data_IF_533278825264
#
_entry.id   IF_533278825264
#
_cell.length_a   1.000
_cell.length_b   1.000
_cell.length_c   1.000
_cell.angle_alpha   90.00
_cell.angle_beta   90.00
_cell.angle_gamma   90.00
#
_symmetry.space_group_name_H-M   'P 1'
#
loop_
_entity.id
_entity.type
_entity.pdbx_description
1 polymer ?
#
# COMPACT_ATOMS: atom_id res chain seq x y z
N UNK A 1 -0.58 25.45 2.74
CA UNK A 1 0.21 24.66 1.33
C UNK A 1 0.41 23.80 1.23
N UNK A 2 0.57 22.84 0.21
CA UNK A 2 0.43 21.47 -0.40
C UNK A 2 1.68 21.19 0.26
N UNK A 3 2.06 20.07 1.21
CA UNK A 3 2.99 19.78 2.13
C UNK A 3 4.10 19.01 1.07
N UNK A 4 3.67 18.03 0.40
CA UNK A 4 3.99 17.24 -0.81
C UNK A 4 4.50 18.06 -2.42
N UNK A 5 4.28 19.22 -2.20
CA UNK A 5 4.48 20.16 -3.69
C UNK A 5 6.29 19.78 -3.76
N UNK A 6 5.82 18.85 -5.01
CA UNK A 6 7.64 18.71 -5.88
C UNK A 6 7.45 17.26 -5.68
N UNK A 7 7.32 16.48 -4.78
CA UNK A 7 7.36 15.22 -4.57
C UNK A 7 6.85 14.33 -5.20
N UNK A 8 7.28 13.44 -5.57
CA UNK A 8 7.21 12.14 -6.21
C UNK A 8 6.85 10.57 -5.73
N UNK A 9 5.88 10.25 -5.96
CA UNK A 9 4.98 9.08 -5.35
C UNK A 9 4.76 7.95 -5.94
N UNK A 10 5.25 7.07 -5.45
CA UNK A 10 4.69 5.62 -5.74
C UNK A 10 3.43 5.07 -5.49
N UNK A 11 2.55 4.37 -5.52
CA UNK A 11 1.59 3.92 -5.32
C UNK A 11 0.89 2.57 -5.91
N UNK A 12 1.28 1.29 -5.49
CA UNK A 12 0.94 0.47 -5.74
C UNK A 12 -0.43 0.00 -5.31
N UNK A 13 -1.20 -0.67 -6.03
CA UNK A 13 -2.57 -1.48 -6.26
C UNK A 13 -3.66 -0.03 -6.03
N UNK A 14 -3.31 1.30 -6.76
CA UNK A 14 -4.20 2.59 -6.86
C UNK A 14 -5.50 2.57 -7.43
N UNK A 15 -5.90 2.00 -8.34
CA UNK A 15 -6.96 1.75 -9.22
C UNK A 15 -8.07 2.29 -8.48
N UNK A 16 -8.32 1.59 -7.29
CA UNK A 16 -9.71 1.19 -6.85
C UNK A 16 -9.12 1.45 -5.36
N UNK A 17 -10.30 1.16 -4.51
CA UNK A 17 -10.09 1.12 -2.54
C UNK A 17 -9.47 2.47 -2.37
N UNK A 18 -8.78 1.54 -1.40
CA UNK A 18 -7.65 2.29 0.10
C UNK A 18 -6.75 2.98 -1.24
N UNK A 19 -5.89 2.34 -2.48
CA UNK A 19 -4.84 2.31 -3.05
C UNK A 19 -5.10 3.69 -3.74
N UNK A 20 -6.17 3.81 -4.60
CA UNK A 20 -6.76 5.10 -4.99
C UNK A 20 -7.01 6.50 -4.09
N UNK A 21 -7.55 6.20 -2.96
CA UNK A 21 -7.76 7.20 -2.06
C UNK A 21 -6.08 7.54 -1.50
N UNK A 22 -5.49 6.89 -1.03
CA UNK A 22 -3.91 7.19 -1.12
C UNK A 22 -3.33 8.50 -2.20
N UNK A 23 -3.81 7.66 -3.83
CA UNK A 23 -3.04 8.48 -4.41
C UNK A 23 -3.74 10.15 -4.63
N UNK A 24 -5.00 9.83 -4.41
CA UNK A 24 -5.66 11.23 -4.84
C UNK A 24 -5.30 12.14 -3.18
N UNK A 25 -5.07 11.54 -2.26
CA UNK A 25 -4.59 12.33 -1.16
C UNK A 25 -3.26 12.90 -1.39
N UNK A 26 -2.46 11.73 -1.59
CA UNK A 26 -0.96 12.41 -2.20
C UNK A 26 -0.99 13.53 -3.41
N UNK A 27 -1.70 13.33 -3.79
CA UNK A 27 -2.10 14.18 -5.45
C UNK A 27 -2.30 15.66 -4.95
N UNK A 28 -3.54 15.64 -4.20
CA UNK A 28 -4.28 16.69 -3.31
C UNK A 28 -3.25 17.74 -2.18
N UNK A 29 -2.20 16.98 -2.03
CA UNK A 29 -0.78 17.53 -1.64
C UNK A 29 0.09 18.00 -1.86
N UNK A 30 0.03 18.22 -3.45
CA UNK A 30 1.22 18.32 -4.31
C UNK A 30 2.03 16.91 -5.14
N UNK A 31 1.58 16.34 -4.42
CA UNK A 31 2.46 15.25 -4.72
C UNK A 31 2.03 14.56 -6.51
N UNK A 32 3.45 14.53 -7.39
CA UNK A 32 3.51 13.79 -8.77
C UNK A 32 3.25 12.12 -8.28
N UNK A 33 2.01 11.32 -8.60
CA UNK A 33 1.95 10.07 -8.74
C UNK A 33 1.69 9.34 -9.76
N UNK A 34 3.02 8.39 -9.38
CA UNK A 34 2.50 7.15 -10.20
C UNK A 34 1.58 5.96 -9.86
N UNK A 35 0.56 6.12 -10.73
CA UNK A 35 -0.54 5.06 -10.42
C UNK A 35 -0.54 3.98 -10.84
N UNK A 36 -0.72 2.53 -9.63
CA UNK A 36 -0.26 0.77 -10.51
C UNK A 36 -1.69 0.65 -10.36
N UNK A 37 -2.80 -0.02 -11.30
CA UNK A 37 -3.07 -1.39 -11.47
C UNK A 37 -3.12 -2.78 -11.67
N UNK A 38 -3.38 -3.77 -11.43
CA UNK A 38 -3.56 -5.03 -12.11
C UNK A 38 -4.17 -4.61 -13.52
N UNK A 39 -5.60 -4.08 -13.52
CA UNK A 39 -6.39 -3.68 -14.71
C UNK A 39 -5.71 -2.43 -15.05
N UNK A 40 -5.94 -1.93 -16.83
CA UNK A 40 -5.34 -0.60 -17.40
C UNK A 40 -6.43 0.49 -16.95
N UNK A 41 -8.16 -0.03 -17.16
CA UNK A 41 -9.16 0.95 -16.84
C UNK A 41 -9.33 2.01 -15.52
N UNK A 42 -9.18 1.16 -14.51
CA UNK A 42 -9.35 1.85 -12.53
C UNK A 42 -7.86 2.65 -13.15
N UNK A 43 -6.72 1.95 -13.36
CA UNK A 43 -5.23 2.62 -12.66
C UNK A 43 -5.65 4.57 -13.37
N UNK A 44 -5.62 3.90 -15.27
CA UNK A 44 -5.73 5.11 -15.80
C UNK A 44 -7.38 6.07 -15.26
N UNK A 45 -8.35 5.94 -14.94
CA UNK A 45 -9.44 6.70 -14.76
C UNK A 45 -8.49 7.35 -13.39
N UNK A 46 -7.87 6.84 -12.20
CA UNK A 46 -7.29 7.68 -11.14
C UNK A 46 -6.60 8.70 -11.62
N UNK A 47 -5.49 8.31 -12.74
CA UNK A 47 -4.69 9.41 -13.32
C UNK A 47 -5.88 10.28 -13.47
N UNK A 48 -6.43 10.17 -14.34
CA UNK A 48 -7.96 10.70 -15.49
C UNK A 48 -8.40 12.02 -14.08
N UNK A 49 -8.47 11.67 -12.82
CA UNK A 49 -9.19 12.28 -11.76
C UNK A 49 -8.43 12.80 -10.97
N UNK A 50 -6.52 12.50 -10.60
CA UNK A 50 -5.67 13.66 -10.24
C UNK A 50 -5.47 14.44 -11.17
N UNK A 51 -5.64 14.53 -12.89
CA UNK A 51 -5.41 15.39 -14.01
C UNK A 51 -6.20 16.70 -13.88
N UNK A 52 -7.05 16.40 -13.40
CA UNK A 52 -8.88 16.75 -13.35
C UNK A 52 -8.60 17.93 -12.12
N UNK A 53 -8.07 17.22 -11.09
CA UNK A 53 -7.40 18.18 -9.76
C UNK A 53 -6.41 18.98 -9.82
N UNK A 54 -5.84 19.30 -10.83
CA UNK A 54 -4.92 20.05 -11.03
C UNK A 54 -3.60 19.26 -10.89
N UNK A 55 -3.41 18.38 -10.57
CA UNK A 55 -2.30 17.12 -10.09
C UNK A 55 -1.55 16.97 -11.15
N UNK A 56 -0.34 16.20 -11.15
CA UNK A 56 0.38 15.32 -12.21
C UNK A 56 0.36 13.85 -11.41
N UNK A 57 0.20 12.94 -12.51
CA UNK A 57 0.34 11.35 -12.31
C UNK A 57 0.38 10.45 -13.92
N UNK A 58 0.74 9.74 -14.26
CA UNK A 58 1.24 8.39 -14.95
C UNK A 58 0.51 7.16 -14.13
N UNK A 59 0.35 6.24 -15.17
CA UNK A 59 -0.33 4.89 -14.69
C UNK A 59 0.59 4.07 -15.23
N UNK A 60 1.24 2.94 -14.56
CA UNK A 60 2.38 2.00 -15.16
C UNK A 60 0.88 0.28 -14.26
N UNK A 61 0.60 0.47 -15.52
CA UNK A 61 -0.60 -0.50 -15.57
C UNK A 61 0.63 -2.13 -15.30
N UNK A 62 -0.45 -3.41 -14.68
CA UNK A 62 -0.17 -4.47 -14.67
C UNK A 62 0.56 -5.22 -13.40
N UNK A 63 0.75 -6.52 -13.18
CA UNK A 63 0.92 -7.43 -11.80
C UNK A 63 2.08 -6.68 -11.19
N UNK A 64 2.33 -6.84 -10.15
CA UNK A 64 3.35 -5.99 -9.31
C UNK A 64 4.01 -7.23 -8.65
N UNK A 65 3.22 -8.80 -9.24
CA UNK A 65 4.45 -10.07 -8.76
C UNK A 65 5.01 -10.39 -10.17
N UNK A 66 4.75 -9.34 -11.13
CA UNK A 66 4.99 -10.00 -12.69
C UNK A 66 6.71 -9.98 -12.89
N UNK A 67 7.81 -9.99 -13.32
CA UNK A 67 9.12 -9.86 -13.47
C UNK A 67 9.72 -8.62 -14.34
N UNK A 68 10.42 -8.27 -13.53
CA UNK A 68 10.87 -7.11 -14.66
C UNK A 68 9.72 -5.56 -13.98
N UNK A 69 8.55 -5.81 -13.25
CA UNK A 69 7.48 -4.97 -13.21
C UNK A 69 8.09 -4.07 -12.17
N UNK A 70 9.01 -4.42 -10.97
CA UNK A 70 9.62 -3.05 -10.24
C UNK A 70 10.48 -2.19 -10.37
N UNK A 71 11.49 -2.80 -11.37
CA UNK A 71 12.28 -1.90 -12.37
C UNK A 71 11.49 -0.76 -13.61
N UNK A 72 10.42 -1.17 -13.90
CA UNK A 72 9.97 -0.72 -14.70
C UNK A 72 8.95 1.09 -14.06
N UNK A 73 8.11 0.17 -12.75
CA UNK A 73 7.52 0.94 -12.02
C UNK A 73 8.13 2.19 -11.39
N UNK A 74 9.54 1.68 -10.42
CA UNK A 74 10.50 2.53 -9.71
C UNK A 74 10.96 3.40 -11.25
N UNK A 75 11.59 3.56 -12.41
CA UNK A 75 12.19 3.82 -13.37
C UNK A 75 11.33 5.04 -14.06
N UNK A 76 9.70 4.62 -14.02
CA UNK A 76 8.55 5.77 -14.85
C UNK A 76 9.12 6.83 -14.05
N UNK A 77 9.12 7.03 -12.35
CA UNK A 77 8.59 7.73 -11.43
C UNK A 77 10.19 8.81 -12.00
N UNK A 78 11.08 7.76 -12.18
CA UNK A 78 12.34 8.55 -12.62
C UNK A 78 11.99 9.13 -13.59
N UNK A 79 12.24 8.78 -14.56
CA UNK A 79 11.85 9.20 -16.45
C UNK A 79 10.87 9.99 -16.17
N UNK A 80 9.69 10.25 -15.67
CA UNK A 80 8.07 10.94 -16.24
C UNK A 80 8.87 12.35 -15.29
N UNK A 81 9.44 12.05 -13.78
CA UNK A 81 9.40 13.17 -12.73
C UNK A 81 10.40 13.45 -12.03
N UNK A 82 11.53 12.65 -12.55
CA UNK A 82 13.31 13.15 -12.37
C UNK A 82 13.63 12.77 -11.08
N UNK A 83 12.26 12.01 -10.27
CA UNK A 83 12.84 11.61 -8.48
C UNK A 83 11.83 10.39 -8.11
N UNK A 84 12.03 10.44 -6.77
CA UNK A 84 11.08 9.51 -5.87
C UNK A 84 11.63 9.31 -4.78
N UNK A 85 10.59 10.06 -4.22
CA UNK A 85 10.25 10.74 -2.51
C UNK A 85 9.42 9.98 -2.10
N UNK A 86 8.35 9.06 -2.25
CA UNK A 86 7.11 7.96 -1.39
C UNK A 86 7.19 7.28 -2.21
N UNK A 87 7.45 5.83 -1.53
CA UNK A 87 6.75 4.50 -1.87
C UNK A 87 5.88 4.45 -0.81
N UNK A 88 4.09 3.55 -1.75
CA UNK A 88 3.32 2.99 -0.90
C UNK A 88 3.23 1.46 -1.38
N UNK A 89 3.43 0.81 -0.41
CA UNK A 89 3.13 -0.63 -1.12
C UNK A 89 2.21 -0.75 -0.83
N UNK A 90 1.00 -0.98 -1.46
CA UNK A 90 -0.53 -1.07 -0.84
C UNK A 90 -0.97 -2.56 -1.63
N UNK A 91 -0.95 -2.61 -2.78
CA UNK A 91 -1.33 -3.79 -3.67
C UNK A 91 -1.02 -4.92 -3.23
N UNK A 92 -2.41 -5.61 -3.13
CA UNK A 92 -2.96 -6.99 -2.20
C UNK A 92 -4.58 -7.22 -2.67
N UNK A 93 -4.64 -8.17 -2.60
CA UNK A 93 -6.42 -8.95 -2.12
C UNK A 93 -5.82 -9.84 -0.97
N UNK A 94 -7.30 -10.92 -0.82
CA UNK A 94 -7.13 -12.03 0.05
C UNK A 94 -7.74 -13.42 -0.57
N UNK A 95 -7.01 -14.30 -0.51
CA UNK A 95 -7.68 -15.30 -0.81
C UNK A 95 -8.07 -16.68 0.42
N UNK A 96 -8.53 -16.49 0.93
CA UNK A 96 -8.71 -17.32 2.06
C UNK A 96 -9.30 -18.28 2.10
N UNK A 97 -8.78 -19.69 2.82
CA UNK A 97 -8.68 -20.78 3.02
C UNK A 97 -8.42 -21.50 4.67
N UNK A 98 -9.53 -22.14 4.96
CA UNK A 98 -8.83 -22.95 6.33
C UNK A 98 -7.66 -23.79 6.32
N UNK A 99 -6.49 -24.13 6.95
CA UNK A 99 -4.82 -24.62 6.91
C UNK A 99 -5.36 -26.00 6.12
N UNK A 100 -6.54 -26.64 6.26
CA UNK A 100 -6.31 -28.05 6.02
C UNK A 100 -6.99 -27.90 4.18
N UNK A 101 -7.12 -26.91 3.76
CA UNK A 101 -7.83 -26.62 2.45
C UNK A 101 -6.73 -26.04 1.68
N UNK A 102 -6.20 -25.10 2.30
CA UNK A 102 -5.18 -24.16 2.03
C UNK A 102 -4.04 -24.91 0.93
N UNK A 103 -4.23 -24.35 -0.46
CA UNK A 103 -3.31 -25.08 -1.68
C UNK A 103 -1.93 -24.25 -1.06
N UNK A 104 -0.78 -24.77 -1.51
CA UNK A 104 0.57 -23.95 -1.57
C UNK A 104 0.49 -22.91 -2.63
N UNK A 105 -0.63 -22.87 -3.54
CA UNK A 105 -0.47 -22.06 -4.20
C UNK A 105 -1.22 -20.78 -3.93
N UNK A 106 -2.08 -21.02 -2.72
CA UNK A 106 -3.11 -19.84 -2.28
C UNK A 106 -1.58 -19.42 -1.52
N UNK A 107 -0.99 -20.15 -1.05
CA UNK A 107 -0.06 -19.39 -0.29
C UNK A 107 1.28 -18.62 -0.78
N UNK A 108 1.80 -19.07 -1.21
CA UNK A 108 2.82 -18.43 -2.65
C UNK A 108 1.84 -17.24 -3.17
N UNK A 109 0.47 -17.30 -3.77
CA UNK A 109 0.16 -16.48 -4.07
C UNK A 109 0.68 -14.99 -3.07
N UNK A 110 0.02 -15.28 -1.89
CA UNK A 110 -0.16 -14.20 -0.97
C UNK A 110 1.17 -13.78 -0.23
N UNK A 111 2.11 -14.59 -0.39
CA UNK A 111 3.99 -13.81 -0.14
C UNK A 111 3.81 -12.97 -1.36
N UNK A 112 3.85 -13.56 -2.52
CA UNK A 112 4.21 -12.78 -3.93
C UNK A 112 3.22 -11.73 -3.80
N UNK A 113 2.26 -11.55 -3.84
CA UNK A 113 1.86 -10.27 -3.55
C UNK A 113 2.07 -8.96 -2.54
N UNK A 114 2.09 -9.78 -1.16
CA UNK A 114 1.90 -8.79 -0.23
C UNK A 114 3.61 -8.59 0.56
N UNK A 115 4.60 -9.60 0.17
CA UNK A 115 6.16 -9.93 0.60
C UNK A 115 6.92 -9.49 -0.55
N UNK A 116 6.91 -10.48 -1.58
CA UNK A 116 8.02 -10.15 -2.64
C UNK A 116 7.80 -9.43 -3.08
N UNK A 117 6.51 -8.93 -3.67
CA UNK A 117 6.29 -7.65 -4.79
C UNK A 117 7.01 -6.29 -3.89
N UNK A 118 6.28 -5.54 -2.62
CA UNK A 118 7.47 -4.36 -1.82
C UNK A 118 8.99 -4.88 -1.74
N UNK A 119 9.21 -5.72 -1.53
CA UNK A 119 10.58 -6.15 -1.60
C UNK A 119 11.47 -6.10 -2.77
N UNK A 120 10.46 -6.78 -3.77
CA UNK A 120 11.09 -6.15 -5.18
C UNK A 120 11.12 -4.88 -5.47
N UNK A 121 10.10 -3.76 -5.26
CA UNK A 121 10.31 -2.43 -5.38
C UNK A 121 10.79 -1.85 -4.44
N UNK A 122 11.10 -2.26 -3.63
CA UNK A 122 12.32 -1.29 -2.51
C UNK A 122 13.77 -2.00 -3.15
N UNK A 123 14.06 -3.15 -3.45
CA UNK A 123 15.01 -3.29 -3.76
C UNK A 123 15.49 -2.40 -5.24
N UNK A 124 14.78 -2.24 -6.22
CA UNK A 124 15.14 -1.30 -7.71
C UNK A 124 14.95 -0.22 -7.27
N UNK A 125 14.40 0.67 -6.03
CA UNK A 125 14.70 2.03 -5.96
C UNK A 125 15.49 2.37 -5.03
N UNK A 126 16.46 1.15 -4.70
CA UNK A 126 17.63 1.21 -3.70
C UNK A 126 19.03 2.06 -4.45
N UNK A 127 19.03 1.40 -5.17
CA UNK A 127 20.27 2.42 -6.36
C UNK A 127 19.94 4.12 -6.77
N UNK A 128 18.97 4.12 -7.36
CA UNK A 128 18.18 5.18 -7.39
C UNK A 128 17.84 6.11 -6.29
N UNK A 129 17.52 5.53 -5.02
CA UNK A 129 17.55 6.54 -3.77
C UNK A 129 19.13 7.01 -3.54
N UNK A 130 19.83 5.98 -3.47
CA UNK A 130 21.62 5.88 -2.88
C UNK A 130 21.86 7.09 -3.17
N UNK A 131 21.93 7.29 -5.11
CA UNK A 131 22.66 8.12 -5.99
C UNK A 131 22.18 9.35 -5.78
N UNK A 132 20.67 9.69 -5.38
CA UNK A 132 20.26 10.93 -5.19
C UNK A 132 20.35 11.43 -3.76
N UNK A 133 20.40 10.71 -2.91
CA UNK A 133 20.98 10.99 -1.50
C UNK A 133 21.95 11.63 -1.73
N UNK A 134 23.29 10.73 -2.22
CA UNK A 134 24.42 11.26 -2.51
C UNK A 134 24.99 12.52 -2.66
N UNK A 135 23.99 12.70 -4.00
CA UNK A 135 24.03 14.24 -4.91
C UNK A 135 23.59 15.15 -3.90
N UNK A 136 22.51 15.20 -2.62
CA UNK A 136 22.08 15.77 -2.00
C UNK A 136 22.58 16.08 -0.94
N UNK A 137 23.81 15.38 -0.03
CA UNK A 137 24.39 15.83 0.46
C UNK A 137 25.35 16.70 0.42
N UNK A 138 25.87 16.05 -0.98
CA UNK A 138 26.98 16.94 -1.61
C UNK A 138 26.62 18.39 -1.46
N UNK A 139 25.46 18.69 -1.83
CA UNK A 139 24.68 20.24 -2.43
C UNK A 139 24.26 20.68 -0.87
N UNK A 140 24.67 19.95 0.71
CA UNK A 140 24.30 20.60 1.45
C UNK A 140 22.80 20.45 1.68
N UNK A 141 22.09 19.34 1.09
CA UNK A 141 20.77 19.36 1.18
C UNK A 141 20.55 18.00 2.15
N UNK A 142 19.39 18.23 3.07
CA UNK A 142 18.22 17.18 3.31
C UNK A 142 17.46 17.24 3.30
N UNK A 143 17.18 15.53 2.41
CA UNK A 143 15.80 15.60 1.77
C UNK A 143 15.57 14.11 2.64
N UNK A 144 13.80 14.23 2.99
CA UNK A 144 13.59 12.54 4.05
C UNK A 144 12.60 12.25 2.43
N UNK A 145 12.94 11.01 2.61
CA UNK A 145 12.06 10.10 1.85
C UNK A 145 11.34 9.05 2.39
N UNK A 146 9.79 8.97 2.16
CA UNK A 146 8.82 7.58 3.05
C UNK A 146 8.77 6.30 2.16
N UNK A 147 8.81 5.73 3.17
CA UNK A 147 8.12 4.37 2.47
C UNK A 147 6.75 3.47 3.07
N UNK A 148 5.85 3.76 2.70
CA UNK A 148 4.83 3.21 4.10
C UNK A 148 4.58 1.84 3.12
N UNK A 149 4.28 0.73 3.93
CA UNK A 149 4.41 -0.95 3.95
C UNK A 149 2.61 -0.60 4.41
N UNK A 150 1.71 -1.11 3.57
CA UNK A 150 0.17 -1.59 4.06
C UNK A 150 0.41 -2.81 4.73
N UNK A 151 0.20 -2.91 5.76
CA UNK A 151 0.02 -4.40 6.80
C UNK A 151 -1.58 -4.49 6.97
N UNK A 152 -2.03 -5.41 8.43
CA UNK A 152 -3.40 -5.31 8.59
C UNK A 152 -3.52 -6.39 10.05
N UNK A 153 -4.39 -5.89 10.86
CA UNK A 153 -4.54 -6.47 12.27
C UNK A 153 -4.42 -7.96 12.17
N UNK A 154 -4.56 -8.76 10.73
CA UNK A 154 -4.49 -9.77 10.47
C UNK A 154 -2.84 -10.23 11.00
N UNK A 155 -2.26 -9.20 10.21
CA UNK A 155 -0.83 -9.34 10.63
C UNK A 155 -0.15 -9.41 11.56
N UNK A 156 -0.60 -8.81 12.42
CA UNK A 156 -0.35 -8.48 13.99
C UNK A 156 -0.77 -9.18 14.89
N UNK A 157 -2.26 -9.99 14.77
CA UNK A 157 -3.18 -10.55 15.62
C UNK A 157 -3.46 -12.32 15.01
N UNK A 158 -3.40 -12.22 13.73
CA UNK A 158 -3.78 -13.44 13.14
C UNK A 158 -5.20 -13.20 12.97
N UNK A 159 -5.95 -14.75 11.52
CA UNK A 159 -7.29 -14.47 11.71
C UNK A 159 -7.34 -15.40 10.97
N UNK A 160 -8.73 -16.26 11.66
CA UNK A 160 -8.70 -17.59 10.87
C UNK A 160 -9.40 -17.76 9.76
N UNK A 161 -8.84 -18.89 8.92
CA UNK A 161 -8.60 -18.66 7.50
C UNK A 161 -7.87 -18.17 6.44
N UNK A 162 -6.91 -17.42 7.30
CA UNK A 162 -6.05 -16.43 6.65
C UNK A 162 -4.58 -16.83 7.00
N UNK A 163 -4.39 -18.22 6.95
CA UNK A 163 -2.94 -17.93 7.75
C UNK A 163 -1.90 -18.03 6.48
N UNK A 164 -2.20 -17.99 5.17
CA UNK A 164 -1.14 -17.11 4.20
C UNK A 164 -1.34 -15.38 4.36
N UNK A 165 -2.35 -15.23 4.16
CA UNK A 165 -2.48 -13.39 4.06
C UNK A 165 -1.65 -12.75 5.24
N UNK A 166 -2.31 -13.68 6.65
CA UNK A 166 -1.57 -13.43 7.84
C UNK A 166 -0.16 -13.51 8.32
N UNK A 167 0.63 -14.62 7.34
CA UNK A 167 1.73 -14.67 7.37
C UNK A 167 2.33 -13.72 6.88
N UNK A 168 2.29 -13.52 5.28
CA UNK A 168 2.82 -11.86 4.47
C UNK A 168 2.71 -10.81 4.77
N UNK A 169 1.54 -10.81 5.70
CA UNK A 169 1.41 -9.54 6.47
C UNK A 169 1.85 -8.94 7.55
N UNK A 170 2.06 -10.34 8.14
CA UNK A 170 3.01 -10.01 9.39
C UNK A 170 4.49 -9.93 8.89
N UNK A 171 4.82 -10.38 7.80
CA UNK A 171 6.56 -10.33 7.33
C UNK A 171 6.74 -8.86 6.95
N UNK A 172 6.22 -8.12 6.43
CA UNK A 172 6.06 -6.30 6.62
C UNK A 172 6.77 -5.71 7.52
N UNK A 173 6.46 -6.60 9.15
CA UNK A 173 7.02 -5.88 9.81
C UNK A 173 8.33 -5.73 10.26
N UNK A 174 8.36 -6.87 9.96
CA UNK A 174 10.22 -7.57 9.73
C UNK A 174 10.48 -6.88 8.67
N UNK A 175 10.02 -6.26 7.75
CA UNK A 175 10.93 -6.03 6.25
C UNK A 175 10.97 -4.43 6.73
N UNK A 176 9.99 -3.74 7.19
CA UNK A 176 9.68 -2.54 7.51
C UNK A 176 10.54 -1.94 8.65
N UNK A 177 10.80 -2.93 9.87
CA UNK A 177 12.02 -2.41 10.70
C UNK A 177 13.43 -3.00 10.43
N UNK A 178 14.11 -3.69 9.26
CA UNK A 178 15.48 -3.68 8.23
C UNK A 178 15.75 -2.82 7.99
N UNK A 179 14.47 -2.27 6.36
CA UNK A 179 15.09 -1.23 5.72
C UNK A 179 14.66 0.23 6.55
N UNK A 180 14.21 0.24 7.50
CA UNK A 180 14.38 2.02 8.59
C UNK A 180 16.27 1.30 9.03
N UNK A 181 16.38 0.80 8.95
CA UNK A 181 17.99 0.73 9.46
C UNK A 181 18.94 0.76 8.71
N UNK A 182 18.55 -0.05 7.63
CA UNK A 182 19.60 -0.33 6.33
C UNK A 182 19.35 1.45 5.38
N UNK A 183 18.37 2.03 5.58
CA UNK A 183 17.75 3.26 4.57
C UNK A 183 18.02 4.66 5.62
N UNK A 184 18.35 4.62 6.71
CA UNK A 184 18.38 5.84 7.75
C UNK A 184 19.43 6.30 7.63
N UNK A 185 20.53 5.93 6.65
CA UNK A 185 21.82 7.08 6.43
C UNK A 185 21.64 8.10 5.00
N UNK A 186 20.02 7.46 4.44
CA UNK A 186 19.91 8.15 3.17
C UNK A 186 18.91 8.56 3.21
N UNK A 187 18.95 8.99 4.76
CA UNK A 187 16.81 10.07 4.87
C UNK A 187 15.71 8.88 4.82
N UNK A 188 15.73 8.11 4.56
CA UNK A 188 14.82 7.30 4.41
C UNK A 188 14.05 6.73 5.22
N UNK A 189 12.76 7.54 5.73
CA UNK A 189 11.87 6.94 6.56
C UNK A 189 10.62 5.42 6.33
N UNK A 190 10.84 4.44 7.06
CA UNK A 190 10.11 3.10 6.43
C UNK A 190 9.59 2.84 7.96
N UNK A 191 8.15 3.07 7.64
CA UNK A 191 6.62 3.10 8.50
C UNK A 191 6.09 1.74 7.99
N UNK A 192 5.21 1.33 8.50
CA UNK A 192 4.07 0.46 8.48
C UNK A 192 2.55 0.67 8.96
N UNK A 193 1.32 0.33 8.46
CA UNK A 193 0.38 0.71 8.50
C UNK A 193 -0.36 -0.20 8.25
N UNK A 194 -0.64 -0.79 9.29
CA UNK A 194 -1.76 -2.19 9.85
C UNK A 194 -3.45 -1.46 9.95
N UNK A 195 -4.22 -2.10 8.92
CA UNK A 195 -5.65 -1.56 8.50
C UNK A 195 -6.52 -2.68 9.41
N UNK A 196 -7.32 -1.72 10.36
CA UNK A 196 -8.54 -2.94 10.85
C UNK A 196 -9.55 -2.96 9.48
N UNK A 197 -11.06 -3.35 10.24
CA UNK A 197 -11.98 -2.75 9.14
C UNK A 197 -12.18 -1.76 8.19
N UNK A 198 -11.81 -1.76 7.20
CA UNK A 198 -11.99 -0.78 5.95
C UNK A 198 -12.92 -0.77 5.09
N UNK A 199 -13.87 0.10 4.76
CA UNK A 199 -14.82 -0.41 4.04
C UNK A 199 -14.50 -0.16 2.23
N UNK A 200 -14.68 -1.12 1.83
CA UNK A 200 -14.36 -1.45 0.29
C UNK A 200 -14.83 -2.56 -0.40
N UNK A 201 -14.62 -2.45 -1.91
CA UNK A 201 -15.32 -3.55 -2.49
C UNK A 201 -15.17 -5.03 -2.05
N UNK A 202 -13.94 -5.10 -1.19
CA UNK A 202 -12.94 -6.64 -0.89
C UNK A 202 -14.20 -7.19 0.22
N UNK A 203 -14.45 -5.82 1.28
CA UNK A 203 -15.11 -6.19 2.11
C UNK A 203 -17.13 -5.81 2.43
N UNK A 204 -17.30 -5.58 1.05
CA UNK A 204 -18.57 -5.23 0.79
C UNK A 204 -19.28 -6.84 1.19
N UNK A 205 -20.60 -5.87 1.85
CA UNK A 205 -21.93 -7.07 2.29
C UNK A 205 -22.35 -8.40 1.36
N UNK A 206 -22.46 -9.34 1.26
CA UNK A 206 -22.55 -10.78 0.69
C UNK A 206 -24.23 -10.47 0.47
N UNK A 207 -24.84 -10.10 0.10
CA UNK A 207 -26.22 -9.86 -0.22
C UNK A 207 -26.93 -11.01 -0.95
N UNK A 208 -26.69 -11.78 -2.15
CA UNK A 208 -27.39 -12.74 -2.86
C UNK A 208 -26.49 -13.22 -2.95
N UNK A 209 -25.69 -13.25 -3.86
CA UNK A 209 -24.52 -14.01 -4.49
C UNK A 209 -22.90 -13.20 -4.17
N UNK A 210 -22.25 -14.16 -3.49
CA UNK A 210 -21.06 -14.47 -3.26
C UNK A 210 -20.19 -13.83 -5.02
N UNK A 211 -19.72 -12.58 -5.06
CA UNK A 211 -19.26 -11.74 -5.98
C UNK A 211 -17.58 -12.46 -6.31
N UNK A 212 -17.30 -12.31 -7.38
CA UNK A 212 -15.67 -13.05 -7.44
C UNK A 212 -15.05 -11.35 -8.31
N UNK A 213 -13.70 -11.70 -8.45
CA UNK A 213 -12.43 -11.01 -8.89
C UNK A 213 -12.10 -11.65 -9.61
N UNK A 214 -11.41 -11.38 -10.61
CA UNK A 214 -9.83 -12.19 -11.59
C UNK A 214 -9.15 -11.16 -10.92
N UNK A 215 -8.28 -12.07 -11.03
CA UNK A 215 -6.82 -11.75 -10.27
C UNK A 215 -5.27 -12.41 -11.25
N UNK A 216 -5.45 -12.53 -12.24
CA UNK A 216 -4.34 -12.89 -12.98
C UNK A 216 -5.01 -14.08 -13.39
N UNK A 217 -6.45 -14.48 -13.55
CA UNK A 217 -6.87 -16.04 -14.71
C UNK A 217 -7.34 -16.15 -13.31
N UNK A 218 -7.39 -15.92 -11.88
CA UNK A 218 -7.94 -16.57 -10.62
C UNK A 218 -9.15 -15.97 -10.65
N UNK A 219 -10.37 -16.73 -10.13
CA UNK A 219 -11.91 -16.08 -9.99
C UNK A 219 -11.93 -16.20 -8.12
N UNK A 220 -11.10 -14.98 -7.74
CA UNK A 220 -11.21 -15.04 -5.90
C UNK A 220 -12.69 -14.35 -5.85
N UNK A 221 -13.25 -15.16 -4.36
CA UNK A 221 -14.46 -14.78 -3.50
C UNK A 221 -14.16 -13.71 -2.81
N UNK A 222 -15.05 -12.51 -3.19
CA UNK A 222 -14.91 -11.12 -2.51
C UNK A 222 -16.15 -11.09 -1.80
N UNK A 223 -16.33 -9.84 -0.59
CA UNK A 223 -17.15 -10.18 0.38
C UNK A 223 -17.19 -10.36 1.41
N UNK A 224 -18.00 -10.08 2.75
CA UNK A 224 -18.03 -10.62 4.23
C UNK A 224 -18.96 -11.12 4.24
N UNK A 225 -19.65 -11.94 5.09
CA UNK A 225 -21.21 -12.30 5.65
C UNK A 225 -21.19 -11.22 6.30
N UNK A 226 -22.83 -10.75 6.11
CA UNK A 226 -23.31 -9.06 7.07
C UNK A 226 -23.22 -9.58 8.48
N UNK A 227 -23.47 -10.94 9.06
CA UNK A 227 -23.55 -10.78 10.35
C UNK A 227 -21.76 -10.93 11.26
N UNK A 228 -21.23 -11.20 9.96
CA UNK A 228 -19.45 -11.48 10.26
C UNK A 228 -19.56 -9.45 10.54
N UNK A 229 -19.79 -8.68 9.42
CA UNK A 229 -19.52 -7.51 9.36
C UNK A 229 -20.31 -6.61 10.83
N UNK A 230 -20.89 -7.12 11.02
CA UNK A 230 -22.08 -6.55 12.11
C UNK A 230 -21.08 -7.06 13.40
N UNK A 231 -20.68 -8.17 13.84
CA UNK A 231 -19.98 -8.83 15.05
C UNK A 231 -19.22 -8.20 14.88
N UNK A 232 -18.01 -7.35 13.83
CA UNK A 232 -16.79 -6.71 13.76
C UNK A 232 -17.16 -5.11 13.91
N UNK A 233 -18.26 -4.53 13.69
CA UNK A 233 -18.55 -3.74 14.09
C UNK A 233 -18.80 -3.15 15.46
N UNK A 234 -19.50 -4.28 16.29
CA UNK A 234 -19.46 -4.21 17.55
C UNK A 234 -17.66 -4.20 18.24
N UNK A 235 -17.04 -4.46 17.44
CA UNK A 235 -15.68 -5.02 18.26
C UNK A 235 -14.93 -3.66 18.19
N UNK A 236 -15.27 -3.23 17.54
CA UNK A 236 -14.37 -1.80 17.08
C UNK A 236 -15.22 -0.77 17.87
N UNK A 237 -14.32 -0.11 18.71
CA UNK A 237 -14.65 1.00 20.21
C UNK A 237 -15.35 2.12 19.46
N UNK A 238 -14.63 2.76 18.19
CA UNK A 238 -15.57 3.76 17.30
C UNK A 238 -16.87 2.80 16.87
N UNK A 239 -17.34 2.45 16.61
CA UNK A 239 -18.57 1.69 16.35
C UNK A 239 -18.68 1.08 15.07
N UNK A 240 -17.62 1.76 14.06
CA UNK A 240 -17.78 1.39 12.57
C UNK A 240 -16.45 1.21 11.77
N UNK A 241 -16.11 0.65 10.57
CA UNK A 241 -15.18 0.39 9.68
C UNK A 241 -14.88 1.32 9.03
N UNK A 242 -13.70 1.79 9.17
CA UNK A 242 -13.04 3.09 8.24
C UNK A 242 -13.33 3.22 6.91
N UNK A 243 -13.28 4.41 6.31
CA UNK A 243 -13.53 4.44 5.11
C UNK A 243 -12.29 4.44 4.16
N UNK A 244 -11.63 4.54 2.51
CA UNK A 244 -10.68 4.24 2.38
C UNK A 244 -10.08 5.31 2.63
N UNK A 245 -10.48 7.18 2.28
CA UNK A 245 -10.52 8.43 2.69
C UNK A 245 -9.29 8.11 4.14
N UNK A 246 -9.94 7.66 5.50
CA UNK A 246 -9.34 7.73 6.70
C UNK A 246 -8.42 6.94 6.80
N UNK A 247 -8.45 5.39 5.71
CA UNK A 247 -7.18 4.57 5.36
C UNK A 247 -6.09 5.47 4.76
N UNK A 248 -6.27 6.46 3.91
CA UNK A 248 -5.25 7.09 2.94
C UNK A 248 -4.70 8.21 4.05
N UNK A 249 -5.18 8.84 4.84
CA UNK A 249 -4.93 9.70 5.64
C UNK A 249 -3.78 9.47 6.55
N UNK A 250 -4.59 8.22 7.53
CA UNK A 250 -3.66 7.49 8.34
C UNK A 250 -2.15 6.77 7.56
N UNK A 251 -2.02 6.51 6.09
CA UNK A 251 -0.97 6.40 5.18
C UNK A 251 0.00 7.95 4.89
N UNK A 252 -0.84 8.99 5.04
CA UNK A 252 -0.40 10.15 4.51
C UNK A 252 0.41 11.04 6.17
N UNK A 253 -0.29 10.59 7.29
CA UNK A 253 0.86 10.73 8.22
C UNK A 253 2.40 10.06 8.51
N UNK A 254 2.27 9.30 7.63
CA UNK A 254 4.20 8.93 7.26
C UNK A 254 4.73 9.44 6.01
N UNK A 255 3.84 9.89 5.28
CA UNK A 255 4.57 10.38 3.98
C UNK A 255 4.52 12.07 4.26
N UNK A 256 3.85 13.04 5.44
CA UNK A 256 3.95 14.09 5.41
C UNK A 256 5.49 14.59 6.71
N UNK A 257 6.26 15.61 6.23
CA UNK A 257 7.23 16.02 6.86
C UNK A 257 7.25 15.99 7.88
N UNK A 258 6.10 16.23 8.65
CA UNK A 258 5.87 15.66 10.41
C UNK A 258 6.61 14.80 10.92
N UNK A 259 6.15 13.54 10.22
CA UNK A 259 7.38 12.28 10.28
C UNK A 259 8.42 12.23 9.98
N UNK A 260 9.22 13.19 9.62
CA UNK A 260 10.89 12.77 9.57
C UNK A 260 11.36 12.52 10.18
N UNK A 261 11.31 12.49 11.82
CA UNK A 261 11.97 11.68 12.86
C UNK A 261 11.41 10.38 13.24
N UNK A 262 10.13 9.44 12.76
CA UNK A 262 9.32 8.46 12.84
C UNK A 262 9.56 7.67 11.78
N UNK A 263 10.62 6.65 11.76
CA UNK A 263 11.07 5.37 11.39
C UNK A 263 10.92 3.87 12.00
N UNK A 264 10.97 3.00 11.23
CA UNK A 264 10.55 1.94 11.83
C UNK A 264 9.40 1.19 12.77
N UNK A 265 7.85 2.04 12.52
CA UNK A 265 6.77 1.98 12.98
C UNK A 265 5.85 1.36 12.84
N UNK A 266 4.85 0.72 13.23
CA UNK A 266 3.88 0.34 13.00
C UNK A 266 2.44 0.86 13.88
N UNK A 267 1.55 1.40 12.93
CA UNK A 267 0.40 2.43 13.52
C UNK A 267 -0.59 0.85 13.25
N UNK A 268 -1.62 1.31 14.22
CA UNK A 268 -3.03 0.37 13.66
C UNK A 268 -4.05 1.67 13.28
N UNK A 269 -4.34 1.37 12.20
CA UNK A 269 -5.66 2.41 11.51
C UNK A 269 -7.17 1.70 11.57
N UNK A 270 -7.46 0.95 12.88
CA UNK A 270 -8.31 -0.07 13.14
C UNK A 270 -9.54 0.98 14.18
N UNK A 271 -9.69 1.83 14.41
CA UNK A 271 -10.62 2.63 15.35
C UNK A 271 -10.48 2.20 16.38
N UNK A 272 -9.77 1.75 16.80
CA UNK A 272 -9.63 1.35 18.71
C UNK A 272 -9.71 -0.38 18.42
N UNK A 273 -10.10 -1.01 17.43
CA UNK A 273 -9.81 -2.49 17.14
C UNK A 273 -8.44 -3.09 17.43
N UNK A 274 -8.35 -3.55 18.94
CA UNK A 274 -7.06 -4.67 18.94
C UNK A 274 -8.15 -5.76 19.58
N UNK A 275 -7.43 -6.67 19.06
CA UNK A 275 -7.70 -8.51 18.94
C UNK A 275 -6.65 -9.26 20.08
#
# INVERSE_FOLDING_TARGET
>A
MSKLQGKVALVSGSGRGIGRAIALKLASEGACVVVNDLDAEPGNAVVAEIKAMGGEAIAVNGSVTEAGFADRFVGSAIEQFGGLDIIVNNAGYTWDSTIQKMSDEQFQAMLDVHLVAPFRIMRAASEPIRVMAKKEAEAGREVFRKVVNISSIAGLYGNAGQASYSSAKASLIGLTRTMCKEWGRYKVNVNCVAFGLINTRLTQPIETQQKTIDVAGRDIKIGVQPQMLEAMGRMIPLGRGGTPEEAADAVYLFCAPESNYISGQVIVAGGGLIV
#
